data_IF_787016491569
#
_entry.id   IF_787016491569
#
_cell.length_a   1.000
_cell.length_b   1.000
_cell.length_c   1.000
_cell.angle_alpha   90.00
_cell.angle_beta   90.00
_cell.angle_gamma   90.00
#
_symmetry.space_group_name_H-M   'P 1'
#
loop_
_entity.id
_entity.type
_entity.pdbx_description
1 polymer ?
#
# COMPACT_ATOMS: atom_id res chain seq x y z
N UNK A 1 -7.60 1.81 -17.88
CA UNK A 1 -7.50 0.40 -17.56
C UNK A 1 -7.09 0.37 -16.19
N UNK A 2 -7.55 -0.60 -15.44
CA UNK A 2 -7.17 -0.28 -13.81
C UNK A 2 -5.87 -1.06 -14.12
N UNK A 3 -4.67 -0.46 -12.84
CA UNK A 3 -3.91 -0.61 -12.20
C UNK A 3 -3.83 -1.93 -11.36
N UNK A 4 -2.91 -2.62 -11.46
CA UNK A 4 -2.63 -4.65 -10.99
C UNK A 4 -1.59 -4.19 -9.82
N UNK A 5 -1.48 -4.38 -8.28
CA UNK A 5 -0.88 -4.30 -7.64
C UNK A 5 -0.43 -5.85 -6.94
N UNK A 6 0.08 -5.60 -6.33
CA UNK A 6 0.41 -7.08 -5.54
C UNK A 6 1.20 -7.20 -3.81
N UNK A 7 0.93 -7.83 -3.32
CA UNK A 7 1.18 -7.83 -1.98
C UNK A 7 1.46 -9.25 -1.09
N UNK A 8 2.64 -9.57 -0.40
CA UNK A 8 2.65 -11.01 0.27
C UNK A 8 2.14 -10.71 1.64
N UNK A 9 1.32 -11.87 2.27
CA UNK A 9 0.72 -11.97 3.28
C UNK A 9 1.03 -13.64 3.74
N UNK A 10 1.07 -13.60 5.14
CA UNK A 10 1.09 -15.03 5.74
C UNK A 10 -0.09 -15.38 6.31
N UNK A 11 -1.48 -15.07 6.11
CA UNK A 11 -2.83 -15.02 6.11
C UNK A 11 -3.14 -15.90 5.11
N UNK A 12 -4.47 -17.01 4.89
CA UNK A 12 -4.80 -17.43 3.71
C UNK A 12 -5.82 -16.70 3.26
N UNK A 13 -6.89 -16.98 2.37
CA UNK A 13 -7.93 -16.14 1.84
C UNK A 13 -8.86 -16.74 2.66
N UNK A 14 -9.31 -17.46 3.18
CA UNK A 14 -10.24 -17.97 4.42
C UNK A 14 -9.68 -18.68 5.22
N UNK A 15 -9.93 -19.16 6.74
CA UNK A 15 -9.20 -20.15 7.95
C UNK A 15 -9.42 -21.43 6.68
N UNK A 16 -7.91 -21.74 7.21
CA UNK A 16 -7.53 -23.02 7.30
C UNK A 16 -8.48 -24.20 8.11
N UNK A 17 -9.00 -24.25 8.68
CA UNK A 17 -9.84 -25.16 9.54
C UNK A 17 -11.09 -24.63 8.96
N UNK A 18 -11.95 -24.85 7.90
CA UNK A 18 -13.25 -24.61 7.56
C UNK A 18 -14.38 -24.38 8.36
N UNK A 19 -13.97 -24.65 9.39
CA UNK A 19 -15.57 -24.60 10.75
C UNK A 19 -14.89 -23.62 11.56
N UNK A 20 -13.76 -22.82 11.26
CA UNK A 20 -13.76 -22.06 11.99
C UNK A 20 -14.14 -20.69 11.73
N UNK A 21 -15.10 -19.37 12.32
CA UNK A 21 -15.30 -17.95 11.86
C UNK A 21 -14.12 -17.72 10.78
N UNK A 22 -14.38 -16.84 9.64
CA UNK A 22 -12.91 -15.64 9.58
C UNK A 22 -13.37 -14.68 10.41
N UNK A 23 -12.22 -14.62 10.75
CA UNK A 23 -11.33 -13.39 11.93
C UNK A 23 -10.05 -12.65 11.30
N UNK A 24 -9.73 -11.00 11.63
CA UNK A 24 -8.25 -10.97 11.08
C UNK A 24 -7.09 -11.55 11.98
N UNK A 25 -7.38 -12.48 12.33
CA UNK A 25 -6.21 -13.16 13.01
C UNK A 25 -5.88 -14.48 11.75
N UNK A 26 -6.71 -14.88 11.45
CA UNK A 26 -6.82 -16.36 10.01
C UNK A 26 -7.04 -16.27 9.14
N UNK A 27 -7.41 -15.15 8.54
CA UNK A 27 -7.97 -14.98 6.94
C UNK A 27 -8.02 -13.19 6.57
N UNK A 28 -7.79 -13.26 5.60
CA UNK A 28 -7.94 -11.95 4.70
C UNK A 28 -9.30 -11.48 4.63
N UNK A 29 -9.88 -12.59 4.06
CA UNK A 29 -11.90 -12.20 4.49
C UNK A 29 -12.17 -11.76 5.86
N UNK A 30 -11.74 -12.53 6.72
CA UNK A 30 -12.08 -11.98 8.10
C UNK A 30 -11.21 -10.80 8.84
N UNK A 31 -10.28 -10.37 7.96
CA UNK A 31 -9.74 -8.77 8.10
C UNK A 31 -10.19 -8.02 7.68
N UNK A 32 -11.31 -8.20 6.61
CA UNK A 32 -11.86 -7.06 5.55
C UNK A 32 -11.07 -6.60 4.43
N UNK A 33 -10.04 -7.47 4.49
CA UNK A 33 -8.62 -6.89 3.47
C UNK A 33 -7.66 -6.85 3.98
N UNK A 34 -6.76 -5.76 3.67
CA UNK A 34 -5.63 -5.38 4.11
C UNK A 34 -5.35 -4.24 5.39
N UNK A 35 -4.71 -4.26 6.11
CA UNK A 35 -5.01 -2.72 7.22
C UNK A 35 -3.07 -2.83 7.82
N UNK A 36 -3.11 -1.84 7.86
CA UNK A 36 -1.69 -1.85 8.44
C UNK A 36 -1.50 -1.87 9.89
N UNK A 37 -0.57 -1.86 10.35
CA UNK A 37 -0.33 -2.68 11.50
C UNK A 37 -1.04 -1.49 12.82
N UNK A 38 -1.20 -0.23 12.43
CA UNK A 38 -1.69 0.55 13.30
C UNK A 38 -3.03 1.39 12.13
N UNK A 39 -3.96 1.15 12.47
CA UNK A 39 -4.75 1.33 11.27
C UNK A 39 -5.14 3.46 11.45
N UNK A 40 -4.78 4.35 11.21
CA UNK A 40 -5.04 5.52 11.06
C UNK A 40 -6.85 6.37 10.45
N UNK A 41 -7.15 6.80 10.60
CA UNK A 41 -8.62 7.74 9.85
C UNK A 41 -7.79 8.45 8.58
N UNK A 42 -8.69 8.30 7.78
CA UNK A 42 -8.53 9.27 6.58
C UNK A 42 -7.88 10.42 6.55
N UNK A 43 -8.72 10.97 7.38
CA UNK A 43 -7.48 12.59 7.86
C UNK A 43 -6.25 12.61 8.01
N UNK A 44 -5.36 11.89 8.73
CA UNK A 44 -3.71 11.32 9.55
C UNK A 44 -3.15 11.12 8.53
N UNK A 45 -4.04 10.43 7.35
CA UNK A 45 -3.46 9.57 6.15
C UNK A 45 -2.59 11.40 5.39
N UNK A 46 -3.92 12.02 5.11
CA UNK A 46 -3.96 12.80 4.30
C UNK A 46 -2.74 14.00 5.02
N UNK A 47 -3.22 14.25 6.36
CA UNK A 47 -2.21 15.18 6.97
C UNK A 47 -0.46 14.92 6.88
N UNK A 48 -0.10 13.40 6.92
CA UNK A 48 1.32 12.79 6.31
C UNK A 48 1.67 13.70 4.93
N UNK A 49 1.01 13.29 3.98
CA UNK A 49 0.64 14.00 2.00
C UNK A 49 1.10 15.52 2.30
N UNK A 50 0.19 16.01 3.22
CA UNK A 50 -0.21 17.22 2.72
C UNK A 50 1.13 17.81 4.18
N UNK A 51 1.91 17.45 4.91
CA UNK A 51 3.00 17.82 5.49
C UNK A 51 4.28 17.76 4.61
N UNK A 52 4.04 17.10 3.49
CA UNK A 52 5.37 16.74 2.83
C UNK A 52 5.58 17.89 1.19
N UNK A 53 4.14 18.61 1.60
CA UNK A 53 3.70 19.43 0.02
C UNK A 53 3.71 20.90 0.39
N UNK A 54 4.13 22.23 -0.46
CA UNK A 54 4.45 23.35 -0.04
C UNK A 54 2.60 23.96 -0.32
N UNK A 55 2.06 24.62 0.17
CA UNK A 55 2.14 24.89 1.33
C UNK A 55 2.54 23.82 2.79
N UNK A 56 3.07 23.86 3.59
CA UNK A 56 3.66 22.56 4.18
C UNK A 56 2.28 22.73 4.86
N UNK A 57 1.52 21.07 5.90
CA UNK A 57 0.57 21.59 6.61
C UNK A 57 1.37 21.24 8.02
N UNK A 58 0.78 21.34 9.16
CA UNK A 58 1.04 20.78 10.16
C UNK A 58 2.01 19.60 10.51
N UNK A 59 2.70 19.33 11.80
CA UNK A 59 3.00 17.78 11.97
C UNK A 59 2.07 17.34 12.13
N UNK A 60 1.75 15.79 11.82
CA UNK A 60 0.88 15.53 11.86
C UNK A 60 1.23 14.37 13.64
N UNK A 61 0.23 14.53 14.18
CA UNK A 61 -0.10 13.25 15.36
C UNK A 61 -0.55 11.99 15.04
N UNK A 62 0.35 11.12 14.96
CA UNK A 62 0.43 9.30 14.75
C UNK A 62 -0.01 9.12 16.04
N UNK A 63 -1.31 8.02 15.65
CA UNK A 63 -1.91 7.05 17.29
C UNK A 63 -0.43 6.58 17.64
N UNK A 64 -0.72 6.02 18.75
CA UNK A 64 0.33 5.18 19.25
C UNK A 64 0.18 3.54 19.19
N UNK A 65 1.18 2.70 18.94
CA UNK A 65 2.36 3.24 18.96
C UNK A 65 3.02 3.28 17.86
N UNK A 66 2.51 4.32 16.89
CA UNK A 66 3.38 4.81 15.52
C UNK A 66 3.93 6.21 16.02
N UNK A 67 3.85 7.03 17.15
CA UNK A 67 4.18 7.67 17.57
C UNK A 67 5.29 7.58 17.91
N UNK A 68 5.93 6.58 17.87
CA UNK A 68 7.52 6.20 18.72
C UNK A 68 7.97 5.76 17.74
N UNK A 69 7.73 6.11 16.26
CA UNK A 69 8.43 5.34 14.95
C UNK A 69 9.34 6.42 14.21
N UNK A 70 10.29 6.25 13.47
CA UNK A 70 11.48 6.98 12.53
C UNK A 70 10.42 7.74 11.98
N UNK A 71 8.86 7.63 11.13
CA UNK A 71 8.00 8.20 10.78
C UNK A 71 7.91 9.77 11.52
N UNK A 72 7.30 9.37 12.72
CA UNK A 72 7.17 10.91 13.44
C UNK A 72 7.96 11.76 13.71
N UNK A 73 9.09 10.70 14.00
CA UNK A 73 10.67 12.01 14.25
C UNK A 73 10.82 12.76 12.27
N UNK A 74 10.60 11.73 11.43
CA UNK A 74 10.76 12.64 10.27
C UNK A 74 9.78 13.17 9.40
N UNK A 75 8.14 13.81 9.68
CA UNK A 75 7.15 14.46 9.86
C UNK A 75 7.70 15.70 10.91
N UNK A 76 8.63 15.57 11.84
CA UNK A 76 9.03 16.96 12.76
C UNK A 76 10.06 17.14 11.86
N UNK A 77 10.40 17.26 11.10
CA UNK A 77 11.47 17.57 10.21
C UNK A 77 10.86 18.47 9.28
N UNK A 78 11.84 20.41 9.42
CA UNK A 78 11.34 21.18 8.39
C UNK A 78 10.77 21.18 6.83
N UNK A 79 11.90 20.03 6.20
CA UNK A 79 11.75 20.11 5.29
C UNK A 79 11.43 19.06 4.40
N UNK A 80 11.04 18.02 5.49
CA UNK A 80 10.20 16.34 5.03
C UNK A 80 9.62 16.64 3.97
N UNK A 81 10.31 15.95 2.55
CA UNK A 81 9.31 15.68 1.36
C UNK A 81 8.76 13.48 1.11
N UNK A 82 7.61 13.69 0.21
CA UNK A 82 7.20 12.20 0.29
C UNK A 82 8.41 11.55 -0.50
N UNK A 83 9.30 11.67 -0.60
CA UNK A 83 10.30 10.64 -1.03
C UNK A 83 11.14 10.18 -0.09
N UNK A 84 11.23 11.40 1.07
CA UNK A 84 11.62 10.89 2.27
C UNK A 84 10.83 10.09 3.25
N UNK A 85 9.27 10.15 3.32
CA UNK A 85 7.86 9.31 3.87
C UNK A 85 8.46 7.95 3.21
N UNK A 86 8.39 7.86 1.43
CA UNK A 86 8.57 6.67 1.33
C UNK A 86 9.57 5.61 1.63
N UNK A 87 10.88 6.38 1.62
CA UNK A 87 12.49 5.82 1.98
C UNK A 87 12.18 5.18 3.69
N UNK A 88 11.66 5.80 4.55
CA UNK A 88 11.12 5.57 5.52
C UNK A 88 10.31 4.30 5.63
N UNK A 89 9.12 4.47 4.82
CA UNK A 89 8.45 3.33 5.02
C UNK A 89 8.86 2.07 4.45
N UNK A 90 9.55 1.98 3.18
CA UNK A 90 10.17 1.00 2.88
C UNK A 90 11.35 0.42 3.61
N UNK A 91 12.23 1.27 4.48
CA UNK A 91 13.11 0.88 5.69
C UNK A 91 12.26 0.31 6.60
N UNK A 92 11.11 0.94 7.45
CA UNK A 92 10.32 0.28 8.38
C UNK A 92 9.76 -1.22 8.58
N UNK A 93 10.49 -1.91 9.45
CA UNK A 93 9.94 -3.01 9.38
C UNK A 93 9.29 -3.93 10.81
N UNK A 94 8.94 -2.75 11.90
CA UNK A 94 8.34 -2.70 12.86
C UNK A 94 6.61 -2.77 12.82
N UNK A 95 6.08 -3.67 13.76
CA UNK A 95 4.55 -3.31 14.17
C UNK A 95 4.19 -2.12 13.84
N UNK A 96 4.53 -1.19 14.17
CA UNK A 96 4.23 0.13 14.43
C UNK A 96 4.13 0.78 12.99
N UNK A 97 3.94 0.53 11.83
CA UNK A 97 4.02 1.31 10.80
C UNK A 97 1.97 1.71 10.65
N UNK A 98 2.19 2.73 10.16
CA UNK A 98 0.19 3.44 9.49
C UNK A 98 0.07 2.80 7.91
N UNK A 99 1.01 2.16 7.41
CA UNK A 99 0.97 2.10 6.11
C UNK A 99 1.27 0.60 5.76
N UNK A 100 0.64 -0.33 4.36
CA UNK A 100 0.49 -0.96 3.75
C UNK A 100 1.46 -0.96 2.40
N UNK A 101 2.52 -1.57 2.16
CA UNK A 101 3.54 -1.47 0.94
C UNK A 101 2.98 -2.66 -0.22
N UNK A 102 2.57 -2.44 -1.11
CA UNK A 102 2.81 -2.83 -2.40
C UNK A 102 3.07 -2.57 -3.49
N UNK A 103 3.35 -3.51 -4.62
CA UNK A 103 4.30 -3.09 -5.69
C UNK A 103 3.61 -3.79 -6.71
N UNK A 104 3.70 -3.13 -8.21
CA UNK A 104 3.49 -3.62 -9.47
C UNK A 104 4.15 -4.77 -9.74
N UNK A 105 5.17 -5.82 -9.20
CA UNK A 105 5.25 -6.75 -9.07
C UNK A 105 5.05 -7.86 -8.41
N UNK A 106 4.79 -9.17 -9.00
CA UNK A 106 4.70 -10.51 -8.33
C UNK A 106 5.34 -10.87 -7.22
N UNK A 107 6.75 -10.13 -7.40
CA UNK A 107 8.07 -10.30 -6.35
C UNK A 107 7.60 -9.91 -5.01
N UNK A 108 6.48 -8.58 -4.91
CA UNK A 108 6.34 -8.29 -3.95
C UNK A 108 5.43 -9.08 -2.79
N UNK A 109 4.88 -9.92 -3.68
CA UNK A 109 4.54 -11.27 -2.49
C UNK A 109 5.41 -12.12 -1.37
N UNK A 110 6.41 -11.94 -1.62
CA UNK A 110 7.24 -12.32 -0.25
C UNK A 110 7.12 -13.87 -1.00
N UNK A 111 8.46 -14.36 0.39
CA UNK A 111 8.40 -16.09 0.64
C UNK A 111 8.03 -17.01 -0.14
N UNK A 112 8.86 -18.45 -0.68
CA UNK A 112 7.20 -19.24 -1.02
C UNK A 112 6.23 -20.15 -0.01
N UNK A 113 6.36 -19.46 1.45
CA UNK A 113 5.83 -19.80 2.60
C UNK A 113 4.45 -18.90 2.62
N UNK A 114 4.32 -18.09 2.15
CA UNK A 114 3.04 -16.77 1.98
C UNK A 114 2.28 -17.02 0.75
N UNK A 115 1.12 -16.53 0.85
CA UNK A 115 0.34 -15.98 -0.08
C UNK A 115 0.47 -14.96 -0.69
N UNK A 116 0.26 -15.15 -2.30
CA UNK A 116 0.54 -13.43 -2.84
C UNK A 116 -0.71 -13.38 -3.55
N UNK A 117 -1.16 -12.33 -3.03
CA UNK A 117 -2.42 -11.52 -3.41
C UNK A 117 -2.24 -10.19 -4.38
N UNK A 118 -3.52 -10.61 -5.88
CA UNK A 118 -2.76 -9.69 -6.75
C UNK A 118 -4.38 -8.85 -6.46
N UNK A 119 -4.32 -7.47 -6.13
CA UNK A 119 -5.28 -6.52 -6.46
C UNK A 119 -5.27 -5.71 -7.48
N UNK A 120 -6.53 -5.00 -8.06
CA UNK A 120 -6.95 -3.97 -9.11
C UNK A 120 -7.59 -2.96 -8.28
N UNK A 121 -7.15 -1.79 -8.99
CA UNK A 121 -7.37 -0.78 -8.52
C UNK A 121 -7.69 0.75 -9.70
N UNK A 122 -8.81 1.14 -10.01
CA UNK A 122 -9.02 2.41 -10.37
C UNK A 122 -8.61 3.71 -9.85
N UNK A 123 -6.96 3.84 -10.03
CA UNK A 123 -6.28 4.70 -9.61
C UNK A 123 -5.73 6.52 -10.20
N UNK A 124 -5.85 7.30 -10.00
CA UNK A 124 -5.89 8.56 -10.29
C UNK A 124 -3.99 8.91 -9.84
N UNK A 125 -3.21 9.77 -10.23
CA UNK A 125 -2.36 9.88 -9.86
C UNK A 125 -1.41 11.46 -9.94
N UNK A 126 -1.43 12.15 -9.11
CA UNK A 126 -0.54 13.37 -8.85
C UNK A 126 1.15 13.76 -8.75
N UNK A 127 1.84 13.68 -10.20
CA UNK A 127 3.28 14.14 -9.64
C UNK A 127 3.62 14.47 -8.60
N UNK A 128 4.86 14.25 -7.86
CA UNK A 128 4.75 15.22 -6.19
C UNK A 128 3.85 15.80 -5.30
N UNK A 129 2.66 15.34 -5.87
CA UNK A 129 1.34 15.55 -5.01
C UNK A 129 1.16 16.85 -5.57
N UNK A 130 1.36 18.02 -6.38
CA UNK A 130 1.25 18.82 -7.07
C UNK A 130 0.74 18.91 -8.34
N UNK A 131 1.14 17.64 -9.47
CA UNK A 131 0.58 18.19 -10.64
C UNK A 131 -0.40 18.13 -11.12
N UNK A 132 -0.77 17.85 -12.40
CA UNK A 132 -2.58 17.49 -13.07
C UNK A 132 -2.37 15.67 -12.22
N UNK A 133 -3.89 16.20 -12.14
CA UNK A 133 -4.22 14.99 -11.88
C UNK A 133 -4.44 13.64 -12.90
N UNK A 134 -3.74 13.03 -13.22
CA UNK A 134 -3.81 12.15 -14.27
C UNK A 134 -4.47 10.33 -14.03
N UNK A 135 -5.24 9.58 -14.67
CA UNK A 135 -5.24 8.51 -14.37
C UNK A 135 -4.36 6.91 -14.22
N UNK A 136 -4.26 6.27 -13.92
CA UNK A 136 -3.53 5.49 -13.93
C UNK A 136 -3.95 4.26 -14.63
N UNK A 137 -3.25 3.88 -15.81
CA UNK A 137 -3.31 2.59 -16.67
C UNK A 137 -1.92 1.86 -16.71
N UNK A 138 -0.68 2.36 -16.05
CA UNK A 138 0.19 1.81 -16.56
C UNK A 138 1.19 2.08 -14.97
N UNK A 139 2.72 1.27 -14.58
CA UNK A 139 3.84 1.40 -13.47
C UNK A 139 3.74 2.62 -14.18
N UNK A 140 4.58 2.55 -15.27
CA UNK A 140 5.39 4.14 -15.95
C UNK A 140 4.60 5.38 -15.00
N UNK A 141 3.17 5.32 -14.56
CA UNK A 141 2.44 6.74 -14.08
C UNK A 141 3.05 6.94 -12.45
N UNK A 142 3.01 5.28 -11.98
CA UNK A 142 3.20 5.66 -10.40
C UNK A 142 4.90 5.64 -10.41
N UNK A 143 5.41 5.09 -10.81
CA UNK A 143 7.21 5.18 -11.20
C UNK A 143 8.06 6.31 -11.12
N UNK A 144 8.96 6.91 -10.36
CA UNK A 144 9.65 8.13 -10.08
C UNK A 144 10.86 7.49 -10.06
N UNK A 145 11.62 7.63 -10.28
CA UNK A 145 13.21 7.25 -9.52
C UNK A 145 13.89 7.99 -8.29
N UNK A 146 14.15 9.39 -8.65
CA UNK A 146 14.40 10.25 -7.84
C UNK A 146 13.13 10.93 -7.54
N UNK A 147 12.43 10.73 -7.20
CA UNK A 147 10.88 11.37 -6.50
C UNK A 147 10.03 10.43 -5.85
N UNK A 148 9.09 10.87 -5.69
CA UNK A 148 7.52 9.82 -4.98
C UNK A 148 6.53 11.35 -5.35
N UNK A 149 5.30 10.21 -5.96
CA UNK A 149 3.85 10.71 -6.64
C UNK A 149 3.04 10.48 -5.24
N UNK A 150 1.92 11.27 -5.87
CA UNK A 150 0.67 10.66 -4.97
C UNK A 150 -0.71 9.85 -5.52
N UNK A 151 -0.89 8.76 -5.23
CA UNK A 151 -1.86 8.33 -6.05
C UNK A 151 -3.02 8.66 -4.97
N UNK A 152 -4.34 8.33 -5.24
CA UNK A 152 -5.65 8.15 -5.11
C UNK A 152 -6.44 7.75 -5.71
N UNK A 153 -7.95 6.94 -5.16
CA UNK A 153 -9.28 6.75 -6.12
C UNK A 153 -10.20 7.01 -6.50
N UNK A 154 -10.00 8.65 -5.74
CA UNK A 154 -11.11 9.95 -6.08
C UNK A 154 -10.46 10.76 -7.05
N UNK A 155 -11.59 11.64 -7.83
CA UNK A 155 -11.13 12.94 -8.11
C UNK A 155 -9.63 13.51 -7.64
N UNK A 156 -9.94 13.53 -6.26
CA UNK A 156 -8.80 14.64 -5.34
C UNK A 156 -8.27 13.76 -4.61
N UNK A 157 -6.83 13.98 -3.73
CA UNK A 157 -6.86 13.61 -2.61
C UNK A 157 -7.65 13.53 -1.41
N UNK A 158 -8.67 14.77 -1.27
CA UNK A 158 -9.31 15.32 -0.50
C UNK A 158 -10.94 14.19 -0.28
N UNK A 159 -11.01 13.89 -1.39
CA UNK A 159 -12.57 13.12 -1.87
C UNK A 159 -12.54 11.52 -2.19
N UNK A 160 -10.96 11.19 -1.88
CA UNK A 160 -10.52 9.88 -2.02
C UNK A 160 -10.85 8.94 -0.80
N UNK A 161 -11.06 7.59 -0.45
CA UNK A 161 -11.24 6.37 0.54
C UNK A 161 -10.03 5.67 0.68
N UNK A 162 -9.45 5.44 -1.13
CA UNK A 162 -8.06 4.44 -0.81
C UNK A 162 -6.82 6.05 -1.12
N UNK A 163 -5.80 5.90 -1.02
CA UNK A 163 -4.43 7.01 -1.08
C UNK A 163 -3.22 6.55 -0.57
N UNK A 164 -2.22 6.82 -1.47
CA UNK A 164 -1.09 6.32 -0.31
C UNK A 164 0.30 7.51 -1.55
N UNK A 165 1.37 6.91 -1.65
CA UNK A 165 2.82 7.48 -1.72
C UNK A 165 3.50 6.86 -2.80
N UNK A 166 3.87 6.78 -4.10
CA UNK A 166 4.42 5.69 -5.12
C UNK A 166 5.79 6.40 -5.32
N UNK A 167 6.57 5.10 -5.76
CA UNK A 167 7.53 5.92 -6.47
C UNK A 167 8.98 4.32 -6.68
N UNK A 168 9.81 4.53 -7.06
CA UNK A 168 10.98 3.30 -7.13
C UNK A 168 10.49 3.73 -9.06
N UNK A 169 12.25 2.59 -9.18
CA UNK A 169 11.85 2.25 -10.72
C UNK A 169 10.96 1.48 -11.58
N UNK A 170 10.76 1.30 -12.78
CA UNK A 170 9.04 0.34 -12.93
C UNK A 170 9.91 -1.27 -12.81
N UNK A 171 10.96 -1.36 -13.10
CA UNK A 171 12.10 -2.43 -12.98
C UNK A 171 13.00 -2.56 -12.21
N UNK A 172 12.89 -3.32 -10.63
CA UNK A 172 11.99 -4.35 -10.76
C UNK A 172 10.14 -4.30 -9.74
N UNK A 173 10.25 -2.86 -10.17
CA UNK A 173 9.06 -2.88 -9.61
C UNK A 173 8.87 -1.45 -8.63
N UNK A 174 7.59 -0.88 -8.96
CA UNK A 174 7.08 0.27 -8.80
C UNK A 174 6.21 0.06 -6.82
N UNK A 175 7.26 0.91 -5.87
CA UNK A 175 6.55 1.00 -4.78
C UNK A 175 5.14 1.81 -4.76
N UNK A 176 3.66 0.86 -4.09
CA UNK A 176 2.47 2.28 -4.11
C UNK A 176 2.37 1.70 -2.44
N UNK A 177 2.65 2.48 -1.43
CA UNK A 177 2.61 2.67 -0.01
C UNK A 177 1.08 3.34 0.24
N UNK A 178 0.11 2.36 0.35
CA UNK A 178 -1.02 2.88 0.79
C UNK A 178 -1.00 3.52 2.45
N UNK A 179 -1.62 4.55 2.36
CA UNK A 179 -1.80 4.91 3.99
C UNK A 179 -2.96 5.12 4.56
N UNK A 180 -4.37 4.07 3.63
CA UNK A 180 -5.38 3.73 4.46
C UNK A 180 -5.69 1.93 4.06
N UNK A 181 -6.65 1.74 4.62
CA UNK A 181 -6.93 0.31 4.47
C UNK A 181 -7.18 -0.05 2.76
N UNK A 182 -6.98 -1.55 2.87
CA UNK A 182 -7.46 -1.95 1.55
C UNK A 182 -8.35 -2.77 1.79
N UNK A 183 -9.90 -2.43 1.37
CA UNK A 183 -10.76 -3.10 1.08
C UNK A 183 -10.91 -4.54 0.47
N UNK A 184 -11.49 -5.60 0.97
CA UNK A 184 -11.55 -6.44 0.60
C UNK A 184 -11.85 -6.55 -1.02
N UNK A 185 -12.64 -5.60 -1.55
CA UNK A 185 -13.32 -5.35 -2.68
C UNK A 185 -12.38 -5.11 -3.77
N UNK A 186 -11.18 -4.85 -3.63
CA UNK A 186 -9.93 -4.92 -4.22
C UNK A 186 -8.89 -5.84 -4.81
N UNK A 187 -9.67 -6.91 -3.58
CA UNK A 187 -8.10 -7.99 -3.65
C UNK A 187 -9.22 -9.19 -5.05
N UNK A 188 -8.45 -9.35 -5.86
CA UNK A 188 -8.99 -9.78 -6.96
C UNK A 188 -8.47 -11.91 -6.80
N UNK A 189 -7.18 -11.92 -6.96
CA UNK A 189 -6.87 -13.22 -7.10
C UNK A 189 -5.72 -13.71 -6.15
N UNK A 190 -5.36 -14.59 -5.55
CA UNK A 190 -4.73 -14.85 -4.44
C UNK A 190 -4.09 -16.25 -5.61
N UNK A 191 -2.84 -16.67 -4.46
CA UNK A 191 -1.87 -17.38 -5.36
C UNK A 191 -1.68 -18.01 -3.88
N UNK A 192 -1.38 -19.48 -3.64
CA UNK A 192 -1.18 -20.54 -2.26
C UNK A 192 0.16 -20.47 -2.61
N UNK A 193 0.94 -20.25 -0.99
CA UNK A 193 2.22 -20.59 -0.72
C UNK A 193 2.65 -21.47 -1.56
N UNK A 194 4.08 -21.69 -1.98
CA UNK A 194 4.83 -22.50 -2.95
C UNK A 194 6.42 -22.22 -3.67
N UNK A 195 7.03 -23.02 -3.67
CA UNK A 195 7.94 -22.82 -4.67
C UNK A 195 8.23 -22.11 -6.27
N UNK A 196 7.28 -22.36 -7.05
CA UNK A 196 7.18 -22.17 -7.81
C UNK A 196 6.51 -21.11 -8.66
N UNK A 197 6.88 -19.82 -9.74
CA UNK A 197 6.41 -18.91 -10.12
C UNK A 197 4.86 -18.63 -10.06
N UNK A 198 4.73 -17.42 -9.24
CA UNK A 198 3.19 -17.35 -8.86
C UNK A 198 2.26 -16.76 -10.81
N UNK A 199 1.28 -17.08 -10.73
CA UNK A 199 0.57 -17.26 -12.20
C UNK A 199 1.18 -18.16 -13.04
N UNK A 200 1.73 -19.38 -12.50
CA UNK A 200 3.08 -20.40 -13.65
C UNK A 200 1.23 -21.66 -13.47
N UNK A 201 1.45 -22.37 -14.75
CA UNK A 201 0.86 -23.63 -14.80
C UNK A 201 0.72 -24.71 -13.42
N UNK A 202 1.71 -24.54 -12.62
CA UNK A 202 2.31 -25.23 -11.48
C UNK A 202 1.79 -24.13 -10.06
N UNK A 203 1.29 -22.88 -10.10
CA UNK A 203 0.97 -21.98 -9.08
C UNK A 203 -0.15 -21.24 -9.52
N UNK A 204 -0.86 -21.36 -9.91
CA UNK A 204 -1.89 -20.39 -11.00
C UNK A 204 -3.12 -19.66 -10.04
N UNK A 205 -2.98 -18.42 -10.59
CA UNK A 205 -4.01 -17.89 -9.41
C UNK A 205 -5.45 -18.22 -9.76
N UNK A 206 -5.80 -18.15 -8.44
CA UNK A 206 -7.25 -18.05 -7.60
C UNK A 206 -8.27 -16.86 -7.42
N UNK A 207 -9.46 -16.79 -8.28
CA UNK A 207 -9.96 -16.11 -8.14
C UNK A 207 -10.71 -16.08 -6.88
N UNK A 208 -11.13 -15.04 -5.99
CA UNK A 208 -11.63 -14.59 -4.66
C UNK A 208 -13.49 -14.96 -4.74
#
# INVERSE_FOLDING_TARGET
>A
MPITLYRGDSRPPDPLDPTQAPTAANSIRGAGGFQPWVVTPLATGREVINRCLPPRGPVPALPPPADQTGLQALLATPNVSLIDVLRDIKSEKTRRTIHLSTDTTIDAGGYSTGYIYQMTFNLNVQALGQGAVTPVNADTQLASATKANVFFDGATLATSNLFGISGGPVDPGVEAAFLTVIPMAYITHYCVPGNEAAGSAARPWIAF
#
